data_IF_777311358086
#
_entry.id   IF_777311358086
#
_cell.length_a   1.000
_cell.length_b   1.000
_cell.length_c   1.000
_cell.angle_alpha   90.00
_cell.angle_beta   90.00
_cell.angle_gamma   90.00
#
_symmetry.space_group_name_H-M   'P 1'
#
loop_
_entity.id
_entity.type
_entity.pdbx_description
1 polymer ?
#
# COMPACT_ATOMS: atom_id res chain seq x y z
N UNK A 1 -19.64 6.65 -30.22
CA UNK A 1 -19.34 7.60 -31.14
C UNK A 1 -17.78 8.06 -30.91
N UNK A 2 -16.54 7.63 -31.75
CA UNK A 2 -15.43 8.28 -31.97
C UNK A 2 -14.91 9.72 -31.93
N UNK A 3 -14.26 10.25 -30.92
CA UNK A 3 -14.34 11.75 -30.44
C UNK A 3 -12.80 11.70 -30.53
N UNK A 4 -12.02 12.14 -31.27
CA UNK A 4 -10.25 12.43 -31.25
C UNK A 4 -10.30 13.83 -31.08
N UNK A 5 -9.44 14.65 -30.08
CA UNK A 5 -9.62 15.78 -29.96
C UNK A 5 -8.02 16.13 -29.55
N UNK A 6 -7.35 17.20 -30.13
CA UNK A 6 -6.06 17.58 -29.99
C UNK A 6 -6.53 19.09 -29.19
N UNK A 7 -6.47 19.52 -28.27
CA UNK A 7 -6.68 20.88 -27.39
C UNK A 7 -5.48 21.50 -26.27
N UNK A 8 -5.76 22.41 -26.07
CA UNK A 8 -5.25 22.71 -24.73
C UNK A 8 -6.43 22.96 -23.95
N UNK A 9 -7.74 22.94 -23.82
CA UNK A 9 -8.65 22.97 -23.27
C UNK A 9 -9.59 21.66 -23.84
N UNK A 10 -10.12 20.75 -22.50
CA UNK A 10 -11.27 20.65 -23.00
C UNK A 10 -12.38 19.63 -21.86
N UNK A 11 -13.57 20.04 -21.97
CA UNK A 11 -15.01 19.09 -20.91
C UNK A 11 -15.50 18.61 -22.30
N UNK A 12 -15.57 17.25 -21.79
CA UNK A 12 -16.24 16.27 -22.63
C UNK A 12 -16.92 15.44 -21.72
N UNK A 13 -18.53 14.71 -22.82
CA UNK A 13 -18.85 13.87 -22.22
C UNK A 13 -19.40 13.13 -23.39
N UNK A 14 -19.25 11.60 -23.19
CA UNK A 14 -19.22 10.92 -24.71
C UNK A 14 -18.99 9.30 -24.00
N UNK A 15 -19.16 8.80 -24.69
CA UNK A 15 -19.36 7.19 -24.41
C UNK A 15 -18.12 6.61 -24.55
N UNK A 16 -17.44 6.94 -25.87
CA UNK A 16 -15.98 6.50 -26.07
C UNK A 16 -15.60 7.65 -26.36
N UNK A 17 -14.12 7.89 -26.04
CA UNK A 17 -13.38 9.18 -25.78
C UNK A 17 -11.59 8.76 -25.96
N UNK A 18 -10.71 9.13 -26.58
CA UNK A 18 -9.71 9.27 -27.02
C UNK A 18 -8.85 10.60 -26.97
N UNK A 19 -8.83 11.48 -25.93
CA UNK A 19 -8.32 12.73 -26.20
C UNK A 19 -6.77 13.22 -25.69
N UNK A 20 -6.20 13.83 -26.49
CA UNK A 20 -4.59 14.67 -26.51
C UNK A 20 -5.11 15.81 -25.67
N UNK A 21 -5.18 16.39 -24.48
CA UNK A 21 -5.23 17.97 -24.08
C UNK A 21 -4.21 18.62 -22.87
N UNK A 22 -3.80 19.54 -22.80
CA UNK A 22 -3.48 19.95 -21.86
C UNK A 22 -4.01 20.32 -20.30
N UNK A 23 -5.24 20.81 -20.64
CA UNK A 23 -6.41 20.41 -19.09
C UNK A 23 -7.23 19.32 -19.56
N UNK A 24 -8.09 19.17 -19.10
CA UNK A 24 -9.14 18.45 -19.48
C UNK A 24 -10.45 18.02 -18.02
N UNK A 25 -11.47 17.97 -18.45
CA UNK A 25 -12.66 17.07 -17.76
C UNK A 25 -13.31 16.39 -18.11
N UNK A 26 -13.24 15.04 -18.08
CA UNK A 26 -14.04 14.17 -18.55
C UNK A 26 -15.24 13.20 -18.02
N UNK A 27 -16.18 13.21 -18.45
CA UNK A 27 -17.11 12.29 -18.65
C UNK A 27 -17.31 10.79 -19.64
N UNK A 28 -17.11 9.33 -19.51
CA UNK A 28 -17.35 8.93 -20.20
C UNK A 28 -17.29 7.14 -19.90
N UNK A 29 -18.20 6.74 -20.20
CA UNK A 29 -18.02 4.96 -20.41
C UNK A 29 -16.91 4.66 -20.64
N UNK A 30 -16.42 4.94 -21.29
CA UNK A 30 -14.99 4.18 -21.93
C UNK A 30 -13.92 5.60 -22.40
N UNK A 31 -12.55 5.73 -21.39
CA UNK A 31 -11.82 6.88 -22.08
C UNK A 31 -10.33 6.31 -21.93
N UNK A 32 -9.61 6.96 -22.94
CA UNK A 32 -8.26 6.82 -22.75
C UNK A 32 -7.92 8.34 -22.90
N UNK A 33 -6.78 9.16 -21.99
CA UNK A 33 -6.60 10.63 -21.99
C UNK A 33 -5.28 10.47 -21.87
N UNK A 34 -4.39 11.62 -22.60
CA UNK A 34 -2.82 12.05 -22.57
C UNK A 34 -3.41 13.62 -22.36
N UNK A 35 -2.90 13.99 -21.25
CA UNK A 35 -3.00 15.05 -20.46
C UNK A 35 -2.23 15.87 -19.71
N UNK A 36 -1.80 17.11 -19.61
CA UNK A 36 -1.23 17.43 -18.50
C UNK A 36 -1.66 17.55 -17.15
N UNK A 37 -2.93 17.63 -17.04
CA UNK A 37 -3.69 17.93 -16.18
C UNK A 37 -5.10 17.29 -16.64
N UNK A 38 -5.63 16.44 -15.74
CA UNK A 38 -7.05 15.48 -15.79
C UNK A 38 -7.78 15.08 -14.84
N UNK A 39 -8.92 15.63 -14.85
CA UNK A 39 -10.03 14.97 -14.00
C UNK A 39 -11.29 14.25 -15.26
N UNK A 40 -11.37 13.02 -14.44
CA UNK A 40 -11.83 12.09 -15.43
C UNK A 40 -12.86 11.18 -14.38
N UNK A 41 -14.20 11.22 -14.75
CA UNK A 41 -15.47 10.21 -14.31
C UNK A 41 -15.62 9.16 -15.31
N UNK A 42 -15.16 8.11 -14.98
CA UNK A 42 -15.57 6.78 -16.11
C UNK A 42 -15.85 5.37 -15.97
N UNK A 43 -16.13 4.61 -16.97
CA UNK A 43 -16.63 3.39 -16.03
C UNK A 43 -15.16 2.51 -16.25
N UNK A 44 -13.97 3.14 -17.19
CA UNK A 44 -13.58 2.22 -17.47
C UNK A 44 -12.39 3.49 -18.18
N UNK A 45 -11.44 3.80 -17.58
CA UNK A 45 -10.40 4.91 -17.68
C UNK A 45 -9.17 4.16 -17.79
N UNK A 46 -8.33 5.04 -18.99
CA UNK A 46 -6.37 4.60 -18.98
C UNK A 46 -6.24 6.23 -19.16
N UNK A 47 -5.47 6.87 -18.25
CA UNK A 47 -4.77 7.90 -17.88
C UNK A 47 -3.49 7.79 -17.90
N UNK A 48 -2.71 9.13 -19.17
CA UNK A 48 -1.13 9.38 -18.91
C UNK A 48 -0.97 10.98 -18.64
N UNK A 49 -1.47 11.33 -17.55
CA UNK A 49 -0.93 13.04 -17.06
C UNK A 49 0.10 13.24 -16.02
N UNK A 50 0.46 14.39 -16.21
CA UNK A 50 1.69 15.02 -15.09
C UNK A 50 0.36 15.31 -13.74
N UNK A 51 -0.75 15.61 -13.60
CA UNK A 51 -2.00 15.33 -12.51
C UNK A 51 -3.23 14.93 -12.87
N UNK A 52 -3.49 14.00 -12.30
CA UNK A 52 -4.71 12.96 -12.33
C UNK A 52 -5.97 12.84 -11.28
N UNK A 53 -6.99 13.45 -10.86
CA UNK A 53 -7.46 12.91 -10.51
C UNK A 53 -8.80 12.23 -10.85
N UNK A 54 -9.28 10.85 -10.64
CA UNK A 54 -9.96 10.21 -11.07
C UNK A 54 -10.92 9.17 -10.42
N UNK A 55 -12.16 9.25 -10.86
CA UNK A 55 -13.38 8.23 -10.36
C UNK A 55 -13.49 7.49 -11.08
N UNK A 56 -13.26 5.76 -10.96
CA UNK A 56 -13.75 4.88 -12.31
C UNK A 56 -14.27 3.67 -11.47
N UNK A 57 -14.68 2.74 -11.94
CA UNK A 57 -14.94 1.36 -11.58
C UNK A 57 -13.87 0.66 -12.20
N UNK A 58 -13.06 0.88 -13.22
CA UNK A 58 -11.74 0.09 -13.71
C UNK A 58 -10.96 1.20 -14.19
N UNK A 59 -9.64 1.30 -13.31
CA UNK A 59 -8.76 2.15 -13.63
C UNK A 59 -7.27 1.56 -13.95
N UNK A 60 -6.52 2.23 -14.73
CA UNK A 60 -5.37 2.25 -15.16
C UNK A 60 -4.50 3.59 -15.20
N UNK A 61 -3.97 3.95 -14.17
CA UNK A 61 -3.11 5.27 -14.41
C UNK A 61 -1.58 5.52 -14.31
N UNK A 62 -1.28 6.33 -15.19
CA UNK A 62 0.03 6.59 -14.97
C UNK A 62 0.42 8.34 -15.03
N UNK A 63 1.01 8.95 -13.90
CA UNK A 63 1.18 10.31 -13.69
C UNK A 63 2.12 10.48 -12.62
N UNK A 64 2.34 11.75 -12.47
CA UNK A 64 3.64 12.01 -11.93
C UNK A 64 2.69 12.55 -9.86
N UNK A 65 1.51 12.99 -10.46
CA UNK A 65 0.46 13.03 -9.05
C UNK A 65 -0.52 12.40 -9.04
N UNK A 66 -1.49 11.88 -8.66
CA UNK A 66 -2.70 11.15 -8.43
C UNK A 66 -3.73 10.91 -7.26
N UNK A 67 -4.90 11.33 -7.34
CA UNK A 67 -5.79 10.81 -6.47
C UNK A 67 -6.59 10.29 -7.32
N UNK A 68 -6.66 8.98 -7.03
CA UNK A 68 -7.76 7.70 -7.78
C UNK A 68 -8.70 7.19 -6.58
N UNK A 69 -10.01 7.07 -7.21
CA UNK A 69 -11.17 6.56 -6.27
C UNK A 69 -11.64 5.41 -7.58
N UNK A 70 -11.75 4.29 -7.11
CA UNK A 70 -11.96 3.09 -8.30
C UNK A 70 -12.45 1.90 -7.77
N UNK A 71 -13.15 0.75 -7.93
CA UNK A 71 -13.45 -0.61 -7.29
C UNK A 71 -12.23 -1.03 -8.03
N UNK A 72 -11.50 -1.09 -9.00
CA UNK A 72 -10.33 -1.51 -9.23
C UNK A 72 -9.21 -0.98 -10.37
N UNK A 73 -8.63 -0.94 -9.47
CA UNK A 73 -7.00 0.07 -9.89
C UNK A 73 -5.58 -0.64 -10.35
N UNK A 74 -5.14 -0.02 -11.16
CA UNK A 74 -3.66 -0.19 -11.33
C UNK A 74 -3.14 0.75 -11.74
N UNK A 75 -2.09 1.57 -11.00
CA UNK A 75 -1.16 2.64 -10.62
C UNK A 75 -0.22 2.90 -10.66
N UNK A 76 0.45 3.76 -11.12
CA UNK A 76 1.59 4.11 -11.66
C UNK A 76 2.09 5.50 -11.10
N UNK A 77 2.71 5.81 -10.22
CA UNK A 77 2.68 7.80 -9.91
C UNK A 77 3.91 7.68 -9.01
N UNK A 78 4.55 8.81 -8.65
CA UNK A 78 5.58 9.43 -8.24
C UNK A 78 5.08 9.96 -6.59
N UNK A 79 3.44 10.13 -6.69
CA UNK A 79 3.17 10.67 -5.24
C UNK A 79 1.69 10.56 -6.09
N UNK A 80 1.10 9.44 -5.22
CA UNK A 80 -0.51 8.67 -5.13
C UNK A 80 -1.10 8.86 -3.92
N UNK A 81 -2.51 8.99 -3.86
CA UNK A 81 -2.89 8.96 -2.97
C UNK A 81 -4.76 8.20 -3.72
N UNK A 82 -4.95 6.98 -2.47
CA UNK A 82 -5.88 5.81 -3.58
C UNK A 82 -6.71 5.04 -2.62
N UNK A 83 -8.05 5.19 -3.25
CA UNK A 83 -9.26 4.65 -2.52
C UNK A 83 -9.57 3.95 -3.15
N UNK A 84 -9.45 2.33 -2.74
CA UNK A 84 -10.04 1.44 -4.33
C UNK A 84 -10.49 0.10 -3.07
N UNK A 85 -11.30 -0.79 -3.85
CA UNK A 85 -11.59 -2.25 -3.24
C UNK A 85 -10.95 -3.22 -3.47
N UNK A 86 -9.46 -3.03 -4.75
CA UNK A 86 -8.98 -3.84 -5.03
C UNK A 86 -7.48 -2.75 -5.51
N UNK A 87 -6.59 -2.83 -5.65
CA UNK A 87 -4.91 -1.94 -5.75
C UNK A 87 -4.43 -2.91 -5.99
N UNK A 88 -3.79 -2.16 -7.27
CA UNK A 88 -1.73 -2.72 -7.46
C UNK A 88 -1.55 -1.12 -7.42
N UNK A 89 -0.54 -0.74 -6.50
CA UNK A 89 0.52 0.53 -6.58
C UNK A 89 1.74 0.29 -6.55
N UNK A 90 2.42 1.27 -7.84
CA UNK A 90 3.29 1.49 -7.64
C UNK A 90 4.06 2.99 -7.65
N UNK A 91 4.52 3.59 -6.28
CA UNK A 91 4.91 4.68 -6.23
C UNK A 91 6.11 5.44 -5.41
N UNK A 92 6.61 6.56 -5.86
CA UNK A 92 7.73 6.63 -4.43
C UNK A 92 7.20 7.00 -3.15
N UNK A 93 5.84 7.55 -3.32
CA UNK A 93 5.44 8.33 -2.12
C UNK A 93 3.66 7.52 -2.33
N UNK A 94 3.57 7.06 -1.33
CA UNK A 94 2.31 6.13 -1.39
C UNK A 94 1.03 6.22 -0.24
N UNK A 95 -0.18 6.86 -0.09
CA UNK A 95 -1.19 6.54 0.88
C UNK A 95 -2.08 5.90 -0.05
N UNK A 96 -2.73 4.74 0.79
CA UNK A 96 -3.47 4.03 0.02
C UNK A 96 -4.59 3.66 1.70
N UNK A 97 -5.84 3.06 0.91
CA UNK A 97 -6.89 2.22 1.57
C UNK A 97 -7.79 1.59 0.60
N UNK A 98 -7.63 0.19 1.14
CA UNK A 98 -8.16 -0.78 -0.20
C UNK A 98 -8.57 -1.68 0.76
N UNK A 99 -9.71 -2.69 0.44
CA UNK A 99 -10.06 -4.00 1.19
C UNK A 99 -8.91 -4.94 0.73
N UNK A 100 -8.14 -5.21 -0.50
CA UNK A 100 -6.99 -5.44 -1.33
C UNK A 100 -6.02 -4.61 -1.88
N UNK A 101 -4.28 -4.72 -1.21
CA UNK A 101 -3.89 -4.23 -1.35
C UNK A 101 -2.80 -4.96 -2.26
N UNK A 102 -2.12 -4.78 -2.91
CA UNK A 102 -0.31 -4.99 -3.71
C UNK A 102 0.19 -3.58 -3.97
N UNK A 103 1.40 -2.92 -3.14
CA UNK A 103 1.94 -1.69 -3.17
C UNK A 103 3.44 -1.95 -3.15
N UNK A 104 4.42 -1.49 -4.25
CA UNK A 104 5.43 -1.10 -4.05
C UNK A 104 5.94 0.03 -4.35
N UNK A 105 6.66 0.77 -3.08
CA UNK A 105 6.80 2.14 -2.93
C UNK A 105 8.21 2.40 -1.77
N UNK A 106 8.98 3.62 -2.00
CA UNK A 106 9.79 3.70 -1.18
C UNK A 106 9.26 4.29 -0.21
N UNK A 107 7.76 4.84 0.05
CA UNK A 107 7.11 5.13 1.72
C UNK A 107 5.73 5.15 1.05
N UNK A 108 5.43 4.25 1.96
CA UNK A 108 4.12 3.82 1.90
C UNK A 108 3.24 3.79 3.77
N UNK A 109 2.22 4.26 3.29
CA UNK A 109 1.06 4.59 4.62
C UNK A 109 -0.32 3.56 4.15
N UNK A 110 -0.29 2.69 4.69
CA UNK A 110 -1.46 1.69 4.11
C UNK A 110 -2.24 1.34 5.20
N UNK A 111 -3.76 1.27 4.67
CA UNK A 111 -4.87 0.72 5.36
C UNK A 111 -5.34 -0.28 4.39
N UNK A 112 -5.72 -1.35 5.18
CA UNK A 112 -6.42 -2.41 4.21
C UNK A 112 -6.76 -3.79 5.15
N UNK A 113 -7.78 -4.13 4.43
CA UNK A 113 -7.96 -5.44 4.97
C UNK A 113 -7.11 -6.89 4.91
N UNK A 114 -6.66 -6.60 3.39
CA UNK A 114 -5.85 -7.62 3.35
C UNK A 114 -4.40 -6.71 1.99
N UNK A 115 -3.43 -7.08 3.00
CA UNK A 115 -1.99 -6.16 1.78
C UNK A 115 -0.65 -7.06 1.92
N UNK A 116 -0.12 -6.49 0.86
CA UNK A 116 1.43 -7.15 0.65
C UNK A 116 2.09 -5.66 0.20
N UNK A 117 2.89 -6.01 0.64
CA UNK A 117 3.31 -4.26 0.58
C UNK A 117 5.36 -4.94 0.19
N UNK A 118 5.85 -3.93 -0.25
CA UNK A 118 7.16 -3.75 -0.56
C UNK A 118 7.51 -2.78 -0.66
N UNK A 119 8.30 -1.99 0.55
CA UNK A 119 8.54 -0.80 0.85
C UNK A 119 9.89 -0.79 1.82
N UNK A 120 10.60 0.78 1.06
CA UNK A 120 11.93 0.80 2.26
C UNK A 120 11.14 1.39 3.66
N UNK A 121 10.51 2.24 3.79
CA UNK A 121 9.76 2.71 5.08
C UNK A 121 8.37 2.49 4.68
N UNK A 122 7.32 1.86 6.25
CA UNK A 122 6.21 1.33 5.71
C UNK A 122 5.89 1.77 7.24
N UNK A 123 4.34 2.43 6.69
CA UNK A 123 3.51 2.15 8.21
C UNK A 123 1.99 1.45 7.64
N UNK A 124 1.57 0.65 8.30
CA UNK A 124 0.33 -0.13 7.87
C UNK A 124 -0.48 -0.60 9.07
N UNK A 125 -1.90 -0.66 8.57
CA UNK A 125 -2.88 -0.71 9.50
C UNK A 125 -3.83 -1.91 8.61
N UNK A 126 -3.47 -3.57 9.16
CA UNK A 126 -4.41 -3.85 8.46
C UNK A 126 -5.12 -5.16 9.19
N UNK A 127 -5.85 -5.92 9.07
CA UNK A 127 -6.06 -7.53 9.38
C UNK A 127 -4.85 -8.45 9.05
N UNK A 128 -5.24 -8.85 8.02
CA UNK A 128 -3.82 -9.46 7.06
C UNK A 128 -2.88 -9.00 6.34
N UNK A 129 -1.70 -9.18 6.78
CA UNK A 129 0.04 -8.16 6.40
C UNK A 129 0.51 -9.10 6.19
N UNK A 130 1.25 -9.34 4.65
CA UNK A 130 2.62 -9.60 4.33
C UNK A 130 3.08 -8.59 3.84
N UNK A 131 4.43 -8.24 4.59
CA UNK A 131 5.26 -6.90 4.77
C UNK A 131 6.98 -7.59 4.05
N UNK A 132 7.53 -6.88 3.44
CA UNK A 132 9.01 -6.68 3.28
C UNK A 132 9.41 -5.30 2.85
N UNK A 133 10.25 -4.72 3.92
CA UNK A 133 10.32 -3.37 3.98
C UNK A 133 11.96 -3.53 4.87
N UNK A 134 12.73 -2.49 4.93
CA UNK A 134 13.85 -2.06 5.79
C UNK A 134 13.29 -1.42 7.12
N UNK A 135 12.51 -0.64 7.14
CA UNK A 135 11.93 0.18 8.12
C UNK A 135 10.69 -0.32 8.36
N UNK A 136 9.58 -0.64 9.43
CA UNK A 136 8.01 -1.07 9.22
C UNK A 136 7.41 -0.37 10.71
N UNK A 137 6.22 -0.14 10.28
CA UNK A 137 5.47 0.09 12.08
C UNK A 137 4.39 -0.50 11.32
N UNK A 138 3.57 -1.71 12.01
CA UNK A 138 2.76 -2.43 11.96
C UNK A 138 1.73 -2.66 12.54
N UNK A 139 0.32 -2.18 12.50
CA UNK A 139 -0.25 -2.78 13.59
C UNK A 139 -1.56 -3.80 12.91
N UNK A 140 -1.83 -4.58 12.87
CA UNK A 140 -2.40 -5.80 12.28
C UNK A 140 -3.22 -6.80 12.98
N UNK A 141 -4.19 -8.10 12.66
CA UNK A 141 -4.21 -8.96 13.61
C UNK A 141 -3.19 -10.18 12.69
N UNK A 142 -2.77 -10.30 11.90
CA UNK A 142 -1.97 -11.41 11.58
C UNK A 142 -1.00 -10.80 10.25
N UNK A 143 0.29 -11.38 11.21
CA UNK A 143 1.32 -10.33 9.77
C UNK A 143 2.17 -11.52 10.19
N UNK A 144 3.11 -11.28 8.84
CA UNK A 144 4.28 -12.23 8.20
C UNK A 144 5.02 -11.05 7.80
N UNK A 145 6.32 -11.09 8.57
CA UNK A 145 6.89 -9.92 7.88
C UNK A 145 8.51 -10.19 8.06
N UNK A 146 9.31 -9.41 7.24
CA UNK A 146 10.75 -9.34 6.57
C UNK A 146 11.40 -8.26 6.68
N UNK A 147 12.25 -7.83 7.93
CA UNK A 147 11.93 -6.13 7.34
C UNK A 147 13.94 -5.97 8.59
N UNK A 148 14.69 -5.18 8.38
CA UNK A 148 15.43 -4.73 9.09
C UNK A 148 14.85 -4.26 10.09
N UNK A 149 14.48 -3.31 10.49
CA UNK A 149 13.86 -2.58 11.81
C UNK A 149 12.42 -2.60 11.46
N UNK A 150 11.78 -3.25 12.70
CA UNK A 150 10.09 -3.39 13.13
C UNK A 150 9.53 -3.02 14.21
N UNK A 151 8.61 -2.50 14.29
CA UNK A 151 7.70 -1.99 15.92
C UNK A 151 6.67 -2.12 14.93
N UNK A 152 5.99 -3.70 15.94
CA UNK A 152 4.86 -4.57 15.59
C UNK A 152 3.66 -4.30 16.83
N UNK A 153 2.26 -4.06 16.70
CA UNK A 153 1.45 -4.61 17.14
C UNK A 153 0.48 -5.88 16.50
N UNK A 154 0.24 -7.13 17.41
CA UNK A 154 -0.29 -7.93 16.46
C UNK A 154 -0.52 -8.94 17.32
N UNK A 155 -2.07 -9.66 16.62
CA UNK A 155 -2.24 -10.50 17.30
C UNK A 155 -1.26 -11.76 17.41
N UNK A 156 -1.44 -11.90 15.99
CA UNK A 156 -0.45 -13.18 15.66
C UNK A 156 0.94 -12.80 14.34
N UNK A 157 1.65 -13.13 14.74
CA UNK A 157 2.73 -12.70 14.02
C UNK A 157 4.42 -13.42 13.89
N UNK A 158 4.77 -13.90 13.05
CA UNK A 158 6.17 -14.46 11.94
C UNK A 158 6.73 -13.10 11.43
N UNK A 159 7.69 -13.61 12.06
CA UNK A 159 8.78 -12.07 12.41
C UNK A 159 9.86 -12.94 11.72
N UNK A 160 10.98 -12.39 10.60
CA UNK A 160 12.14 -12.32 10.14
C UNK A 160 12.87 -10.82 9.96
N UNK A 161 13.51 -10.41 11.03
CA UNK A 161 14.19 -9.22 11.07
C UNK A 161 15.19 -8.93 11.86
N UNK A 162 16.40 -8.00 11.25
CA UNK A 162 17.51 -7.81 12.12
C UNK A 162 17.41 -6.89 13.63
N UNK A 163 16.23 -6.16 13.37
CA UNK A 163 15.94 -5.55 15.21
C UNK A 163 13.92 -5.75 15.07
N UNK A 164 14.03 -5.82 16.35
CA UNK A 164 12.46 -6.27 16.27
C UNK A 164 11.87 -5.38 18.01
N UNK A 165 10.96 -4.50 18.02
CA UNK A 165 10.09 -4.27 19.06
C UNK A 165 8.57 -4.67 18.53
N UNK A 166 7.90 -5.53 19.52
CA UNK A 166 6.85 -6.49 19.34
C UNK A 166 5.69 -6.68 20.54
N UNK A 167 4.57 -6.07 20.55
CA UNK A 167 3.49 -6.52 21.48
C UNK A 167 2.79 -7.43 20.34
N UNK A 168 2.73 -8.83 21.19
CA UNK A 168 1.83 -9.76 20.32
C UNK A 168 0.97 -11.15 21.28
N UNK A 169 0.26 -11.39 21.24
CA UNK A 169 -0.44 -12.82 21.97
C UNK A 169 0.21 -14.02 21.51
N UNK A 170 0.44 -14.22 20.18
CA UNK A 170 1.16 -14.95 19.77
C UNK A 170 2.47 -14.63 18.69
N UNK A 171 3.34 -15.24 18.81
CA UNK A 171 4.58 -15.18 18.26
C UNK A 171 5.33 -15.74 17.88
N UNK A 172 6.37 -16.38 16.44
CA UNK A 172 6.87 -16.54 16.21
C UNK A 172 8.39 -15.63 15.60
N UNK A 173 9.09 -15.49 16.12
CA UNK A 173 10.30 -14.58 15.65
C UNK A 173 11.72 -15.11 15.43
N UNK A 174 12.55 -14.99 13.94
CA UNK A 174 13.95 -14.52 13.85
C UNK A 174 14.35 -13.24 13.66
N UNK A 175 15.12 -13.36 15.03
CA UNK A 175 15.76 -11.58 15.00
C UNK A 175 17.25 -11.81 15.64
N UNK A 176 17.87 -10.61 15.71
CA UNK A 176 19.20 -10.43 15.72
C UNK A 176 18.77 -9.94 17.08
N UNK A 177 18.25 -9.42 17.11
CA UNK A 177 17.79 -8.70 18.60
C UNK A 177 16.18 -8.14 18.45
N UNK A 178 15.81 -8.25 19.69
CA UNK A 178 14.59 -8.50 19.54
C UNK A 178 14.05 -7.95 21.63
N UNK A 179 13.03 -6.72 21.72
CA UNK A 179 12.26 -6.23 22.78
C UNK A 179 10.59 -7.08 22.64
N UNK A 180 10.56 -8.03 23.27
CA UNK A 180 9.24 -9.06 22.78
C UNK A 180 8.44 -8.43 24.34
N UNK A 181 7.15 -8.23 23.94
CA UNK A 181 6.04 -8.38 25.18
C UNK A 181 4.78 -9.27 24.21
N UNK A 182 4.78 -10.72 24.74
CA UNK A 182 4.12 -11.47 24.22
C UNK A 182 3.72 -12.64 25.37
N UNK A 183 2.26 -12.82 24.96
CA UNK A 183 1.82 -14.32 25.91
C UNK A 183 2.18 -15.46 25.25
N UNK A 184 2.72 -15.85 24.31
CA UNK A 184 3.45 -17.22 24.37
C UNK A 184 4.21 -16.53 22.80
N UNK A 185 5.87 -16.94 23.15
CA UNK A 185 6.78 -16.56 22.07
C UNK A 185 7.50 -18.02 21.52
N UNK A 186 7.71 -17.98 20.84
CA UNK A 186 9.08 -19.21 20.22
C UNK A 186 9.70 -18.32 19.31
N UNK A 187 11.06 -18.09 19.45
CA UNK A 187 12.30 -17.36 19.01
C UNK A 187 13.42 -18.27 18.90
N UNK A 188 13.92 -17.94 17.95
CA UNK A 188 15.02 -18.43 16.91
C UNK A 188 15.90 -17.39 16.96
N UNK A 189 16.72 -17.38 17.71
CA UNK A 189 18.28 -16.39 17.68
C UNK A 189 19.35 -17.05 17.16
N UNK A 190 20.60 -16.41 16.18
CA UNK A 190 21.86 -17.08 15.74
C UNK A 190 22.34 -16.86 16.73
N UNK A 191 23.41 -17.71 16.97
CA UNK A 191 24.06 -17.93 18.05
C UNK A 191 25.37 -17.66 18.33
N UNK A 192 25.08 -15.59 17.88
CA UNK A 192 26.43 -15.56 18.32
C UNK A 192 26.28 -14.56 19.22
N UNK A 193 27.77 -14.34 20.43
CA UNK A 193 27.36 -14.22 21.57
C UNK A 193 26.72 -12.26 21.61
N UNK A 194 26.63 -11.48 20.95
CA UNK A 194 25.88 -10.22 20.77
C UNK A 194 24.56 -10.32 20.92
N UNK A 195 23.74 -11.03 20.62
CA UNK A 195 22.32 -11.26 20.60
C UNK A 195 21.89 -11.24 21.87
N UNK A 196 21.27 -10.03 22.16
CA UNK A 196 20.09 -9.59 23.43
C UNK A 196 18.94 -9.70 23.49
N UNK A 197 18.15 -10.55 24.56
CA UNK A 197 16.50 -10.55 24.42
C UNK A 197 16.43 -10.49 25.72
N UNK A 198 15.02 -9.46 25.59
CA UNK A 198 13.83 -9.33 26.79
C UNK A 198 12.93 -9.51 26.60
N UNK A 199 12.40 -10.46 27.46
CA UNK A 199 10.80 -11.51 26.93
C UNK A 199 10.27 -10.63 28.23
N UNK A 200 8.63 -9.89 28.18
CA UNK A 200 8.29 -9.37 29.43
C UNK A 200 6.50 -10.38 28.74
N UNK A 201 6.58 -11.47 29.29
CA UNK A 201 5.68 -12.19 29.07
C UNK A 201 5.01 -11.97 30.88
N UNK A 202 3.58 -12.37 31.04
CA UNK A 202 2.71 -13.07 32.18
C UNK A 202 3.45 -14.37 32.90
N UNK A 203 4.32 -14.39 34.02
CA UNK A 203 4.49 -15.65 34.56
C UNK A 203 3.10 -16.45 34.83
N UNK A 204 3.52 -17.75 33.47
CA UNK A 204 2.50 -18.71 34.16
C UNK A 204 2.66 -19.56 35.23
N UNK A 205 2.08 -19.03 36.82
CA UNK A 205 1.61 -19.45 37.80
C UNK A 205 1.23 -20.48 37.45
N UNK A 206 1.44 -21.90 37.04
CA UNK A 206 0.75 -22.87 37.72
C UNK A 206 0.78 -23.15 39.07
N UNK A 207 -0.16 -23.36 40.12
CA UNK A 207 -0.16 -23.87 41.23
C UNK A 207 -0.44 -25.16 41.04
#
# INVERSE_FOLDING_TARGET
MYISYLCDFAILFADLVILFAGFAIMFADFAIMFADFAIMFADFAIIFAGFAIMFADLAIMFADFAILFADFAIMFADLAIMFADFAIMFADLAILFADFAILFADFAIMFADFAILFADFAIMFADFAIMFADFAIIFADLVILFAGFAIMFADFAIIFADFAIMFSDFAIMFADFAIMFADLAIMFADSRPESTFWIFGKPNVRN
#
